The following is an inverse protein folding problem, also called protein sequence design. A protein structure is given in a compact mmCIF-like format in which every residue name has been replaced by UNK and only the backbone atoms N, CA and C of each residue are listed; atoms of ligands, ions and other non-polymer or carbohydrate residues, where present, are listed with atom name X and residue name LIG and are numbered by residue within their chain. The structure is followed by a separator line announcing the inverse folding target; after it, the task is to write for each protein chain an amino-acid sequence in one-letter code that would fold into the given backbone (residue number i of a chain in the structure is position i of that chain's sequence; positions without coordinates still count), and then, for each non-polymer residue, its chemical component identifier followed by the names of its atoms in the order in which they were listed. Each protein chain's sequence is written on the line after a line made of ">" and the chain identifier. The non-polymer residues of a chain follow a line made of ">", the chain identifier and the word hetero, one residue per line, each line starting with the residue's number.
data_IF_714742828620
#
_entry.id   IF_714742828620
#
_cell.length_a   1.000
_cell.length_b   1.000
_cell.length_c   1.000
_cell.angle_alpha   90.00
_cell.angle_beta   90.00
_cell.angle_gamma   90.00
#
_symmetry.space_group_name_H-M   'P 1'
#
loop_
_entity.id
_entity.type
_entity.pdbx_description
1 polymer ?
#
# COMPACT_ATOMS: atom_id res chain seq x y z
N UNK A 1 -41.35 -2.29 21.17
CA UNK A 1 -40.56 -3.17 20.36
C UNK A 1 -40.58 -2.39 19.15
N UNK A 2 -39.41 -2.52 19.17
CA UNK A 2 -38.63 -2.74 18.04
C UNK A 2 -37.02 -1.94 18.31
N UNK A 3 -36.20 -3.25 18.24
CA UNK A 3 -34.85 -3.28 18.17
C UNK A 3 -34.20 -2.76 16.55
N UNK A 4 -32.95 -2.67 17.11
CA UNK A 4 -31.86 -2.63 16.19
C UNK A 4 -31.59 -1.29 15.19
N UNK A 5 -30.90 -0.33 15.03
CA UNK A 5 -29.65 -0.23 14.31
C UNK A 5 -28.59 -1.08 15.33
N UNK A 6 -27.93 -1.85 14.46
CA UNK A 6 -26.84 -2.81 14.88
C UNK A 6 -24.97 -1.95 14.75
N UNK A 7 -24.65 -1.84 16.41
CA UNK A 7 -23.27 -2.11 16.54
C UNK A 7 -22.29 -2.13 14.75
N UNK A 8 -21.94 -0.84 14.18
CA UNK A 8 -21.42 -1.12 12.81
C UNK A 8 -20.03 -1.33 13.98
N UNK A 9 -19.78 -2.82 14.94
CA UNK A 9 -18.57 -3.01 14.67
C UNK A 9 -17.70 -3.70 13.75
N UNK A 10 -17.12 -2.12 12.36
CA UNK A 10 -16.33 -2.74 11.52
C UNK A 10 -15.38 -3.59 11.69
N UNK A 11 -15.53 -5.09 11.89
CA UNK A 11 -14.52 -6.07 11.73
C UNK A 11 -13.34 -6.19 11.41
N UNK A 12 -12.08 -5.76 12.47
CA UNK A 12 -10.91 -5.44 11.85
C UNK A 12 -10.42 -6.42 10.87
N UNK A 13 -10.75 -6.93 10.15
CA UNK A 13 -10.05 -8.05 8.84
C UNK A 13 -10.43 -8.14 7.86
N UNK A 14 -11.37 -6.84 7.23
CA UNK A 14 -11.73 -6.34 5.78
C UNK A 14 -10.78 -6.05 4.95
N UNK A 15 -10.34 -6.48 4.34
CA UNK A 15 -9.03 -6.14 3.42
C UNK A 15 -9.31 -4.66 2.83
N UNK A 16 -8.25 -3.86 3.10
CA UNK A 16 -8.28 -2.35 2.69
C UNK A 16 -8.73 -2.09 1.25
N UNK A 17 -9.92 -1.91 0.25
CA UNK A 17 -9.76 -1.57 -0.31
C UNK A 17 -8.67 -0.82 -1.26
N UNK A 18 -8.59 -0.83 -2.52
CA UNK A 18 -7.24 0.05 -3.03
C UNK A 18 -7.99 1.39 -3.67
N UNK A 19 -9.19 1.50 -3.30
CA UNK A 19 -9.90 2.97 -3.93
C UNK A 19 -10.05 3.97 -2.31
N UNK A 20 -9.39 2.84 -0.93
CA UNK A 20 -9.81 3.47 -0.07
C UNK A 20 -8.40 4.26 0.14
N UNK A 21 -7.05 3.90 -0.15
CA UNK A 21 -6.01 4.68 -0.63
C UNK A 21 -5.63 5.67 -1.08
N UNK A 22 -4.69 6.81 -0.48
CA UNK A 22 -4.35 7.90 -1.01
C UNK A 22 -3.53 7.40 -1.70
N UNK A 23 -2.86 8.20 -3.33
CA UNK A 23 -2.62 8.25 -4.30
C UNK A 23 -1.42 7.71 -4.04
N UNK A 24 -0.19 8.33 -3.46
CA UNK A 24 1.10 7.87 -2.91
C UNK A 24 1.24 6.71 -2.22
N UNK A 25 0.25 5.89 -1.20
CA UNK A 25 0.39 4.47 -0.63
C UNK A 25 0.44 4.06 -2.08
N UNK A 26 -1.15 4.13 -2.86
CA UNK A 26 -1.10 3.18 -4.42
C UNK A 26 0.56 3.29 -5.11
N UNK A 27 0.97 4.33 -4.85
CA UNK A 27 2.14 4.79 -5.77
C UNK A 27 3.44 3.48 -5.10
N UNK A 28 3.71 3.79 -3.69
CA UNK A 28 4.63 2.90 -3.01
C UNK A 28 3.94 1.35 -3.14
N UNK A 29 2.53 0.73 -3.28
CA UNK A 29 2.79 -0.54 -3.53
C UNK A 29 2.98 -1.03 -5.48
N UNK A 30 2.31 0.32 -6.00
CA UNK A 30 3.30 0.12 -7.30
C UNK A 30 4.89 0.13 -7.69
N UNK A 31 5.70 0.82 -6.70
CA UNK A 31 6.95 0.77 -6.59
C UNK A 31 7.30 -0.49 -6.19
N UNK A 32 6.86 -1.16 -5.09
CA UNK A 32 6.87 -2.48 -4.73
C UNK A 32 6.57 -3.49 -5.42
N UNK A 33 5.89 -3.41 -6.36
CA UNK A 33 5.55 -4.73 -7.28
C UNK A 33 6.68 -4.78 -8.38
N UNK A 34 7.62 -3.69 -8.76
CA UNK A 34 8.84 -4.18 -9.22
C UNK A 34 9.62 -5.15 -8.85
N UNK A 35 9.89 -5.05 -7.95
CA UNK A 35 11.21 -5.97 -7.54
C UNK A 35 10.43 -6.61 -5.87
N UNK A 36 10.64 -7.93 -5.53
CA UNK A 36 9.81 -8.39 -4.23
C UNK A 36 10.28 -7.90 -2.79
N UNK A 37 11.26 -7.39 -2.56
CA UNK A 37 11.87 -6.97 -1.66
C UNK A 37 12.67 -5.35 -1.65
N UNK A 38 12.45 -4.50 -0.81
CA UNK A 38 13.23 -3.06 -1.51
C UNK A 38 13.56 -2.33 0.26
N UNK A 39 14.50 -1.94 -0.19
CA UNK A 39 14.90 -1.17 1.27
C UNK A 39 14.08 0.18 1.40
N UNK A 40 13.51 0.68 2.46
CA UNK A 40 13.11 2.27 2.58
C UNK A 40 13.74 2.99 1.51
N UNK A 41 14.93 3.71 1.35
CA UNK A 41 16.02 4.04 1.07
C UNK A 41 15.85 4.50 -0.25
N UNK A 42 15.94 2.67 -0.88
CA UNK A 42 15.64 2.84 -2.20
C UNK A 42 13.75 3.20 -2.77
N UNK A 43 13.68 2.84 -2.11
CA UNK A 43 11.80 3.41 -2.67
C UNK A 43 11.98 4.53 -2.53
N UNK A 44 12.67 5.20 -1.45
CA UNK A 44 12.73 6.90 -1.32
C UNK A 44 13.34 7.55 -2.68
N UNK A 45 14.05 7.01 -3.44
CA UNK A 45 15.26 7.61 -4.37
C UNK A 45 14.21 7.19 -5.71
N UNK A 46 13.54 6.03 -5.82
CA UNK A 46 12.42 6.03 -7.26
C UNK A 46 11.62 6.88 -7.26
N UNK A 47 11.24 6.99 -5.94
CA UNK A 47 10.04 7.88 -5.88
C UNK A 47 9.95 9.28 -6.13
N UNK A 48 11.89 9.52 -5.65
CA UNK A 48 11.73 10.99 -5.84
C UNK A 48 12.35 11.35 -7.32
N UNK A 49 12.27 10.23 -8.43
CA UNK A 49 12.44 10.55 -9.56
C UNK A 49 11.26 10.82 -10.30
N UNK A 50 9.95 10.28 -9.79
CA UNK A 50 8.27 10.59 -10.65
C UNK A 50 7.94 11.69 -9.93
N UNK A 51 8.21 11.94 -8.70
CA UNK A 51 7.72 13.12 -7.80
C UNK A 51 8.64 14.21 -7.83
N UNK A 52 8.10 15.21 -8.38
CA UNK A 52 8.64 17.15 -8.65
C UNK A 52 9.61 17.02 -7.52
N UNK A 53 8.38 16.90 -6.24
CA UNK A 53 9.02 17.50 -5.30
C UNK A 53 9.53 16.88 -4.38
N UNK A 54 10.66 17.00 -3.31
CA UNK A 54 11.25 16.20 -2.35
C UNK A 54 10.33 15.37 -1.19
N UNK A 55 10.63 13.98 -1.66
CA UNK A 55 9.46 13.43 -0.83
C UNK A 55 9.97 13.09 0.50
N UNK A 56 9.45 13.83 1.88
CA UNK A 56 9.74 13.80 3.17
C UNK A 56 9.73 12.32 3.87
N UNK A 57 11.24 12.24 4.68
CA UNK A 57 11.12 10.96 5.30
C UNK A 57 10.30 10.48 6.19
N UNK A 58 9.97 11.41 7.20
CA UNK A 58 8.03 10.96 7.79
C UNK A 58 7.19 10.40 7.40
N UNK A 59 6.99 11.26 6.26
CA UNK A 59 5.55 11.28 5.60
C UNK A 59 6.06 9.34 4.46
N UNK A 60 7.50 9.24 3.69
CA UNK A 60 7.40 8.00 3.58
C UNK A 60 7.04 6.74 4.30
N UNK A 61 7.52 6.82 5.64
CA UNK A 61 7.43 5.64 6.76
C UNK A 61 6.87 5.81 7.16
N UNK A 62 5.60 7.02 7.57
CA UNK A 62 3.98 6.77 8.18
C UNK A 62 3.30 5.92 6.87
N UNK A 63 3.54 6.15 5.85
CA UNK A 63 2.78 5.89 4.89
C UNK A 63 3.09 4.32 4.09
N UNK A 64 4.40 3.53 4.78
CA UNK A 64 4.88 2.39 4.75
C UNK A 64 4.47 1.57 5.98
N UNK A 65 4.16 2.67 7.79
CA UNK A 65 3.60 1.56 8.39
C UNK A 65 2.30 1.67 8.36
N UNK A 66 1.59 2.95 7.95
CA UNK A 66 0.07 2.26 7.42
C UNK A 66 -0.34 0.95 6.46
N UNK A 67 0.42 1.12 5.08
CA UNK A 67 0.47 0.13 4.64
C UNK A 67 0.43 -1.32 4.97
N UNK A 68 1.82 -1.39 6.11
CA UNK A 68 1.97 -2.77 6.89
C UNK A 68 0.64 -3.13 7.95
N UNK A 69 0.11 -2.00 8.44
CA UNK A 69 -1.23 -2.29 9.32
C UNK A 69 -2.16 -2.50 8.51
N UNK A 70 -2.58 -2.10 7.16
CA UNK A 70 -3.46 -2.36 6.16
C UNK A 70 -2.89 -4.07 6.25
N UNK A 71 -1.84 -4.87 6.21
CA UNK A 71 -1.62 -5.95 5.46
C UNK A 71 -1.44 -5.81 4.00
N UNK A 72 -1.23 -4.60 3.45
CA UNK A 72 -0.51 -4.55 2.21
C UNK A 72 0.93 -4.73 1.97
N UNK A 73 1.66 -4.53 3.08
CA UNK A 73 3.03 -4.33 2.90
C UNK A 73 3.72 -5.34 4.11
N UNK A 74 5.01 -6.54 3.72
CA UNK A 74 5.38 -7.15 4.71
C UNK A 74 6.51 -6.19 5.24
N UNK A 75 7.06 -6.17 6.56
CA UNK A 75 7.99 -4.74 7.11
C UNK A 75 9.08 -6.47 7.79
N UNK A 76 10.20 -6.80 6.92
CA UNK A 76 10.94 -7.16 7.82
C UNK A 76 12.29 -6.72 8.32
N UNK A 77 13.08 -6.84 9.41
CA UNK A 77 14.61 -6.13 9.71
C UNK A 77 15.23 -7.02 9.46
N UNK A 78 16.11 -6.20 8.19
CA UNK A 78 17.68 -6.57 7.47
C UNK A 78 18.23 -6.50 8.57
N UNK A 79 18.41 -5.69 9.66
CA UNK A 79 19.46 -5.23 10.86
C UNK A 79 18.90 -4.23 11.76
N UNK A 80 19.38 -3.87 12.90
CA UNK A 80 18.99 -2.53 13.71
C UNK A 80 18.41 -1.21 13.30
N UNK A 81 18.94 -0.77 12.14
CA UNK A 81 18.30 0.38 11.42
C UNK A 81 18.10 0.16 9.76
N UNK A 82 18.14 -1.05 9.21
CA UNK A 82 17.38 -0.86 8.12
C UNK A 82 16.28 -2.16 7.99
N UNK A 83 14.86 -1.83 7.10
CA UNK A 83 13.78 -2.23 7.06
C UNK A 83 13.54 -2.53 5.65
N UNK A 84 13.47 -3.94 5.18
CA UNK A 84 12.90 -4.24 3.78
C UNK A 84 11.09 -3.79 3.85
N UNK A 85 10.80 -3.96 2.63
CA UNK A 85 9.11 -4.03 2.75
C UNK A 85 9.21 -4.85 0.93
N UNK A 86 7.76 -5.56 1.09
CA UNK A 86 7.60 -6.00 0.38
C UNK A 86 6.13 -6.25 0.28
N UNK A 87 5.34 -6.50 -1.56
CA UNK A 87 3.88 -6.56 -1.00
C UNK A 87 3.79 -7.92 -0.56
N UNK A 88 2.47 -7.78 0.29
CA UNK A 88 1.75 -9.59 0.57
C UNK A 88 1.09 -9.84 -0.38
N UNK A 89 0.45 -11.15 -0.70
CA UNK A 89 -0.32 -11.68 -1.52
C UNK A 89 -1.69 -10.87 -1.43
N UNK A 90 -2.24 -10.46 -0.91
CA UNK A 90 -3.49 -9.77 -0.56
C UNK A 90 -3.05 -8.17 -1.36
N UNK A 91 -1.92 -7.75 -1.36
CA UNK A 91 -1.65 -6.17 -2.18
C UNK A 91 -1.39 -6.90 -3.39
N UNK A 92 -0.94 -7.95 -4.03
CA UNK A 92 -0.47 -8.04 -5.26
C UNK A 92 -1.95 -8.24 -6.06
N UNK A 93 -2.77 -9.08 -5.66
CA UNK A 93 -4.22 -9.64 -5.97
C UNK A 93 -4.99 -8.49 -6.69
N UNK A 94 -5.08 -7.16 -4.76
CA UNK A 94 -5.45 -6.44 -5.37
C UNK A 94 -5.07 -4.98 -6.35
N UNK A 95 -3.83 -5.06 -6.66
CA UNK A 95 -3.18 -4.64 -8.04
C UNK A 95 -3.32 -4.56 -9.10
N UNK A 96 -3.75 -6.50 -9.30
CA UNK A 96 -4.38 -7.24 -10.32
C UNK A 96 -5.64 -6.64 -10.46
N UNK A 97 -6.90 -7.28 -10.25
CA UNK A 97 -7.70 -6.19 -9.93
C UNK A 97 -8.01 -4.97 -10.44
N UNK A 98 -6.83 -3.92 -9.94
CA UNK A 98 -6.95 -2.60 -10.50
C UNK A 98 -6.77 -2.42 -12.13
N UNK A 99 -5.74 -3.27 -12.42
CA UNK A 99 -5.00 -3.30 -13.64
C UNK A 99 -6.55 -3.51 -14.53
N UNK A 100 -6.59 -4.96 -14.10
CA UNK A 100 -8.22 -5.36 -14.68
C UNK A 100 -9.35 -4.34 -15.13
N UNK A 101 -9.49 -3.67 -13.86
CA UNK A 101 -9.92 -2.39 -13.97
C UNK A 101 -10.35 -1.08 -15.03
N UNK A 102 -9.00 -1.07 -15.03
CA UNK A 102 -8.04 0.05 -15.84
C UNK A 102 -8.18 -0.90 -17.29
N UNK A 103 -7.88 -1.66 -17.78
CA UNK A 103 -7.75 -2.48 -19.06
C UNK A 103 -9.16 -2.64 -19.57
N UNK A 104 -10.22 -2.84 -18.54
CA UNK A 104 -11.89 -2.65 -19.60
C UNK A 104 -12.49 -1.12 -19.72
N UNK A 105 -11.78 0.06 -18.96
CA UNK A 105 -11.96 1.06 -19.20
C UNK A 105 -11.10 1.99 -19.99
N UNK A 106 -10.23 1.32 -20.85
CA UNK A 106 -9.69 1.61 -22.47
C UNK A 106 -10.19 0.89 -23.28
N UNK A 107 -11.18 0.08 -23.23
CA UNK A 107 -11.84 -0.64 -24.35
C UNK A 107 -13.23 -0.03 -25.23
N UNK A 108 -13.37 1.38 -24.43
CA UNK A 108 -14.54 1.74 -25.29
C UNK A 108 -13.95 2.82 -26.22
#
# INVERSE_FOLDING_TARGET
>A
MRSVLADNERDGDEPTALADLTAFQRDLLWALSHENARKGTALKADLAAYYIDEINHSRLYQNLDTLVECGLVAKRARDRRTNEYSLTEAARRALEARRAWQAEGDAT
#
